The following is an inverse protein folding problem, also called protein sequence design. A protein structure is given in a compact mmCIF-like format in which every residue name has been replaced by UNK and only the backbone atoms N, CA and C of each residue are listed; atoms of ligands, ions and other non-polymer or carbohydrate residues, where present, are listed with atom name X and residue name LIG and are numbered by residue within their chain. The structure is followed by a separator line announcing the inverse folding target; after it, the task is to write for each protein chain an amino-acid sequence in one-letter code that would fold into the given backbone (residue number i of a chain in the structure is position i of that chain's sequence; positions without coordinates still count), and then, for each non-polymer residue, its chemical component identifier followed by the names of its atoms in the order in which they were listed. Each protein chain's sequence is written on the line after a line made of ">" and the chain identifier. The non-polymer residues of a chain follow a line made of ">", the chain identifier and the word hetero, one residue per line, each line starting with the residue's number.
data_IF_081388125574
#
_entry.id   IF_081388125574
#
_cell.length_a   1.000
_cell.length_b   1.000
_cell.length_c   1.000
_cell.angle_alpha   90.00
_cell.angle_beta   90.00
_cell.angle_gamma   90.00
#
_symmetry.space_group_name_H-M   'P 1'
#
loop_
_entity.id
_entity.type
_entity.pdbx_description
1 polymer ?
#
# COMPACT_ATOMS: atom_id res chain seq x y z
N UNK A 1 54.51 21.15 9.96
CA UNK A 1 53.75 21.34 11.05
C UNK A 1 51.85 21.38 10.25
N UNK A 2 51.46 20.24 9.40
CA UNK A 2 49.67 20.45 8.84
C UNK A 2 49.40 19.37 9.89
N UNK A 3 48.64 19.80 10.36
CA UNK A 3 47.23 18.39 10.66
C UNK A 3 46.52 17.84 9.85
N UNK A 4 46.32 16.27 9.73
CA UNK A 4 45.70 15.94 8.57
C UNK A 4 44.47 15.37 9.61
N UNK A 5 43.25 15.93 9.09
CA UNK A 5 41.31 15.59 9.98
C UNK A 5 41.41 14.16 9.28
N UNK A 6 41.24 13.35 10.11
CA UNK A 6 41.02 11.96 9.72
C UNK A 6 39.43 11.64 9.72
N UNK A 7 38.72 11.76 8.73
CA UNK A 7 36.98 11.33 8.89
C UNK A 7 37.27 10.14 9.30
N UNK A 8 37.21 9.77 10.53
CA UNK A 8 36.13 8.35 10.81
C UNK A 8 35.09 8.05 10.38
N UNK A 9 34.46 6.77 9.61
CA UNK A 9 33.50 7.04 8.96
C UNK A 9 32.85 5.78 10.19
N UNK A 10 32.30 6.35 11.14
CA UNK A 10 31.50 5.23 12.25
C UNK A 10 29.82 4.54 11.48
N UNK A 11 30.69 3.59 11.74
CA UNK A 11 29.53 2.36 11.19
C UNK A 11 28.44 2.21 11.74
N UNK A 12 27.34 2.80 11.43
CA UNK A 12 26.20 2.60 12.04
C UNK A 12 25.19 1.26 11.53
N UNK A 13 25.18 -0.08 12.24
CA UNK A 13 24.66 -1.11 11.49
C UNK A 13 23.49 -1.17 11.89
N UNK A 14 22.64 -0.03 11.67
CA UNK A 14 21.06 -0.24 12.56
C UNK A 14 20.54 -0.85 11.65
N UNK A 15 20.10 -2.05 12.76
CA UNK A 15 19.68 -3.19 13.00
C UNK A 15 18.09 -2.74 12.98
N UNK A 16 17.36 -2.12 11.48
CA UNK A 16 15.92 -2.06 11.60
C UNK A 16 15.40 -3.35 12.00
N UNK A 17 14.92 -3.65 12.99
CA UNK A 17 13.71 -4.40 13.57
C UNK A 17 12.48 -4.00 13.06
N UNK A 18 11.53 -4.59 12.23
CA UNK A 18 10.71 -3.76 12.02
C UNK A 18 9.56 -4.38 12.91
N UNK A 19 9.15 -3.12 13.73
CA UNK A 19 8.72 -3.87 14.89
C UNK A 19 7.32 -3.58 14.42
N UNK A 20 6.17 -4.42 13.95
CA UNK A 20 5.17 -4.94 13.40
C UNK A 20 4.67 -4.29 14.75
N UNK A 21 3.52 -3.27 13.84
CA UNK A 21 2.32 -3.15 15.12
C UNK A 21 2.12 -4.10 15.92
N UNK A 22 1.85 -4.06 17.47
CA UNK A 22 1.24 -4.75 17.74
C UNK A 22 -0.16 -5.22 17.57
N UNK A 23 -0.56 -6.32 16.93
CA UNK A 23 -1.93 -7.03 16.14
C UNK A 23 -2.17 -8.20 17.48
N UNK A 24 -2.02 -7.50 19.28
CA UNK A 24 -2.30 -8.51 19.62
C UNK A 24 -3.54 -8.24 20.03
N UNK A 25 -4.05 -9.45 19.93
CA UNK A 25 -5.30 -10.20 20.27
C UNK A 25 -6.51 -10.58 19.29
N UNK A 26 -6.08 -11.78 18.41
CA UNK A 26 -7.06 -13.22 18.12
C UNK A 26 -6.56 -14.34 18.62
N UNK A 27 -6.56 -14.43 20.27
CA UNK A 27 -6.29 -15.40 21.04
C UNK A 27 -6.91 -16.62 20.70
N UNK A 28 -7.75 -16.97 20.17
CA UNK A 28 -8.56 -18.22 19.30
C UNK A 28 -9.09 -18.35 17.64
N UNK A 29 -7.71 -18.79 16.89
CA UNK A 29 -7.86 -18.93 15.29
C UNK A 29 -8.89 -20.41 15.60
N UNK A 30 -9.87 -19.97 14.42
CA UNK A 30 -10.65 -21.29 14.12
C UNK A 30 -9.96 -22.42 14.37
N UNK A 31 -10.28 -23.56 14.83
CA UNK A 31 -9.80 -24.97 14.69
C UNK A 31 -10.52 -25.41 13.28
N UNK A 32 -9.11 -26.04 12.51
CA UNK A 32 -9.37 -26.24 11.06
C UNK A 32 -8.11 -26.45 10.46
N UNK A 33 -8.10 -27.37 9.45
CA UNK A 33 -7.17 -27.09 8.58
C UNK A 33 -6.41 -26.31 7.84
N UNK A 34 -5.38 -25.79 7.86
CA UNK A 34 -5.58 -24.33 7.12
C UNK A 34 -4.49 -24.76 5.62
N UNK A 35 -4.58 -24.34 4.29
CA UNK A 35 -4.01 -24.25 3.47
C UNK A 35 -3.05 -23.17 3.30
N UNK A 36 -2.31 -23.14 2.75
CA UNK A 36 -1.62 -21.75 1.82
C UNK A 36 -1.49 -22.10 0.46
N UNK A 37 -1.18 -20.74 -0.15
CA UNK A 37 -1.51 -20.66 -1.57
C UNK A 37 -0.99 -18.91 -1.77
N UNK A 38 -1.22 -19.08 -3.34
CA UNK A 38 -0.70 -17.83 -3.97
C UNK A 38 -1.92 -17.19 -4.23
N UNK A 39 -2.19 -15.96 -3.66
CA UNK A 39 -3.26 -15.12 -4.48
C UNK A 39 -2.82 -14.94 -6.18
N UNK A 40 -4.20 -15.44 -7.41
CA UNK A 40 -3.81 -15.72 -8.66
C UNK A 40 -4.09 -14.15 -8.81
N UNK A 41 -5.39 -13.37 -8.53
CA UNK A 41 -5.79 -12.21 -9.10
C UNK A 41 -6.91 -11.89 -7.54
N UNK A 42 -6.94 -10.56 -7.51
CA UNK A 42 -8.07 -10.02 -6.77
C UNK A 42 -8.50 -8.62 -7.11
N UNK A 43 -9.81 -8.58 -7.67
CA UNK A 43 -10.46 -7.52 -7.86
C UNK A 43 -11.04 -6.42 -7.16
N UNK A 44 -10.22 -5.33 -6.56
CA UNK A 44 -11.28 -4.46 -5.42
C UNK A 44 -12.14 -4.03 -5.60
N UNK A 45 -12.47 -3.77 -6.66
CA UNK A 45 -13.73 -3.13 -7.12
C UNK A 45 -15.29 -3.94 -6.94
N UNK A 46 -14.86 -5.42 -7.41
CA UNK A 46 -15.92 -5.99 -7.00
C UNK A 46 -15.38 -6.85 -5.45
N UNK A 47 -14.86 -6.48 -5.06
CA UNK A 47 -14.16 -7.02 -3.65
C UNK A 47 -13.92 -8.81 -3.53
N UNK A 48 -13.77 -9.40 -4.77
CA UNK A 48 -13.82 -11.03 -5.04
C UNK A 48 -11.98 -10.89 -5.48
N UNK A 49 -11.94 -12.33 -5.43
CA UNK A 49 -10.50 -12.75 -6.61
C UNK A 49 -10.64 -14.66 -6.42
N UNK A 50 -9.45 -14.96 -6.82
CA UNK A 50 -9.19 -16.46 -6.93
C UNK A 50 -7.38 -16.54 -6.10
N UNK A 51 -7.41 -17.93 -5.37
CA UNK A 51 -6.25 -18.00 -4.60
C UNK A 51 -5.89 -19.55 -5.18
N UNK A 52 -4.66 -19.75 -5.63
CA UNK A 52 -4.13 -21.06 -5.73
C UNK A 52 -3.74 -21.80 -4.76
N UNK A 53 -3.96 -22.94 -4.61
CA UNK A 53 -3.84 -23.94 -2.90
C UNK A 53 -2.29 -24.46 -3.54
N UNK A 54 -1.48 -24.51 -2.48
CA UNK A 54 -0.05 -25.35 -2.63
C UNK A 54 0.08 -26.32 -2.94
N UNK A 55 0.85 -27.82 -3.95
CA UNK A 55 0.39 -28.87 -3.90
C UNK A 55 -0.75 -29.07 -4.57
N UNK A 56 -1.61 -28.50 -5.02
CA UNK A 56 -3.05 -28.91 -5.89
C UNK A 56 -2.39 -28.50 -7.33
N UNK A 57 -2.36 -29.26 -8.36
CA UNK A 57 -2.28 -28.86 -9.34
C UNK A 57 -3.14 -27.73 -10.01
N UNK A 58 -2.84 -26.45 -10.77
CA UNK A 58 -3.41 -25.22 -11.51
C UNK A 58 -4.57 -25.88 -12.12
N UNK A 59 -5.63 -26.79 -11.85
CA UNK A 59 -6.65 -26.75 -12.47
C UNK A 59 -7.60 -25.88 -11.88
N UNK A 60 -8.33 -25.11 -13.20
CA UNK A 60 -9.32 -23.65 -13.17
C UNK A 60 -8.10 -22.61 -12.77
N UNK A 61 -9.75 -21.55 -11.60
CA UNK A 61 -8.99 -20.46 -11.90
C UNK A 61 -8.73 -20.21 -10.09
N UNK A 62 -8.96 -21.42 -9.46
CA UNK A 62 -8.73 -21.49 -8.16
C UNK A 62 -9.64 -21.21 -7.23
N UNK A 63 -9.21 -21.14 -6.00
CA UNK A 63 -10.10 -21.49 -4.87
C UNK A 63 -10.88 -19.89 -4.63
N UNK A 64 -11.88 -19.89 -4.72
CA UNK A 64 -12.60 -18.54 -4.67
C UNK A 64 -12.39 -17.56 -3.34
N UNK A 65 -12.19 -16.44 -3.20
CA UNK A 65 -12.29 -15.72 -2.13
C UNK A 65 -13.12 -13.96 -2.26
N UNK A 66 -13.88 -13.82 -1.34
CA UNK A 66 -14.53 -12.95 -0.94
C UNK A 66 -14.11 -11.98 0.24
N UNK A 67 -14.08 -10.52 -0.08
CA UNK A 67 -13.50 -9.87 0.84
C UNK A 67 -13.79 -10.28 2.25
N UNK A 68 -15.26 -10.27 2.67
CA UNK A 68 -15.77 -10.96 4.00
C UNK A 68 -14.97 -12.07 4.47
N UNK A 69 -14.51 -12.64 3.87
CA UNK A 69 -13.44 -14.18 4.30
C UNK A 69 -12.08 -13.65 4.41
N UNK A 70 -11.67 -12.30 4.65
CA UNK A 70 -10.64 -11.89 4.77
C UNK A 70 -9.96 -11.49 6.23
N UNK A 71 -9.57 -12.22 7.35
CA UNK A 71 -9.76 -11.67 8.47
C UNK A 71 -8.85 -10.26 8.64
N UNK A 72 -9.75 -9.21 9.26
CA UNK A 72 -9.49 -8.17 9.52
C UNK A 72 -9.37 -7.76 10.61
N UNK A 73 -8.57 -6.79 11.83
CA UNK A 73 -8.61 -6.48 12.68
C UNK A 73 -9.41 -5.45 13.11
N UNK A 74 -10.18 -4.76 12.28
CA UNK A 74 -10.81 -4.07 12.71
C UNK A 74 -12.93 -4.38 12.30
N UNK A 75 -13.43 -3.81 13.14
CA UNK A 75 -14.88 -4.40 13.33
C UNK A 75 -15.66 -3.85 12.05
N UNK A 76 -16.36 -4.62 11.68
CA UNK A 76 -16.36 -4.09 10.20
C UNK A 76 -17.60 -3.00 10.45
N UNK A 77 -18.08 -2.92 11.69
CA UNK A 77 -19.10 -2.08 11.74
C UNK A 77 -18.55 -0.71 11.58
N UNK A 78 -17.17 -0.50 12.06
CA UNK A 78 -16.56 0.81 11.98
C UNK A 78 -15.83 1.46 10.98
N UNK A 79 -15.53 0.66 10.50
CA UNK A 79 -14.59 1.32 9.21
C UNK A 79 -15.25 0.67 7.56
N UNK A 80 -15.37 1.52 6.53
CA UNK A 80 -15.43 1.45 5.20
C UNK A 80 -13.99 0.68 4.47
N UNK A 81 -13.07 0.69 4.99
CA UNK A 81 -11.95 0.33 4.54
C UNK A 81 -11.82 -1.68 5.04
N UNK A 82 -11.63 -2.07 3.64
CA UNK A 82 -11.98 -3.37 3.80
C UNK A 82 -10.33 -3.92 3.57
N UNK A 83 -9.95 -4.87 4.35
CA UNK A 83 -8.95 -5.49 3.66
C UNK A 83 -8.45 -6.40 2.10
N UNK A 84 -7.39 -5.85 1.19
CA UNK A 84 -8.08 -6.68 0.09
C UNK A 84 -6.47 -7.60 0.01
N UNK A 85 -6.73 -8.25 -0.96
CA UNK A 85 -5.31 -9.20 -1.35
C UNK A 85 -4.64 -8.60 -2.68
N UNK A 86 -3.35 -9.00 -2.99
CA UNK A 86 -2.64 -8.48 -3.87
C UNK A 86 -2.23 -9.84 -4.74
N UNK A 87 -1.99 -9.30 -5.83
CA UNK A 87 -1.89 -10.62 -6.97
C UNK A 87 -0.28 -11.38 -6.59
N UNK A 88 -0.03 -12.01 -6.64
CA UNK A 88 1.73 -13.12 -5.96
C UNK A 88 1.72 -13.13 -4.68
N UNK A 89 0.95 -12.41 -4.10
CA UNK A 89 0.46 -12.47 -2.33
C UNK A 89 0.28 -14.29 -1.91
N UNK A 90 1.26 -14.16 -0.58
CA UNK A 90 0.74 -15.55 -0.21
C UNK A 90 0.68 -15.54 1.51
N UNK A 91 -0.71 -16.47 0.93
CA UNK A 91 -1.55 -16.19 2.09
C UNK A 91 -1.85 -17.55 2.84
N UNK A 92 -2.55 -17.76 3.88
CA UNK A 92 -2.67 -18.80 4.67
C UNK A 92 -4.22 -18.70 4.99
N UNK A 93 -5.32 -19.75 4.59
CA UNK A 93 -6.29 -19.68 4.27
C UNK A 93 -7.34 -21.09 4.53
N UNK A 94 -8.84 -21.63 5.79
CA UNK A 94 -8.82 -22.33 5.36
C UNK A 94 -10.37 -22.95 4.11
N UNK A 95 -10.36 -23.96 3.46
CA UNK A 95 -11.63 -24.20 2.69
C UNK A 95 -12.68 -25.00 3.16
N UNK A 96 -13.44 -24.19 2.88
CA UNK A 96 -14.80 -24.29 3.03
C UNK A 96 -15.56 -24.83 1.72
N UNK A 97 -17.04 -25.35 1.47
CA UNK A 97 -17.54 -25.95 0.29
C UNK A 97 -19.12 -24.95 1.01
N UNK A 98 -19.20 -24.14 -0.09
CA UNK A 98 -20.78 -23.56 0.28
C UNK A 98 -21.74 -24.08 -0.11
N UNK A 99 -23.00 -23.33 -0.38
CA UNK A 99 -24.06 -24.60 -0.65
C UNK A 99 -24.35 -25.12 -2.13
N UNK A 100 -23.30 -24.63 -3.05
CA UNK A 100 -23.39 -24.72 -4.61
C UNK A 100 -22.17 -26.15 -4.79
N UNK A 101 -21.78 -26.63 -3.93
CA UNK A 101 -20.42 -27.76 -3.89
C UNK A 101 -19.14 -26.72 -4.27
N UNK A 102 -18.78 -25.35 -4.42
CA UNK A 102 -17.96 -24.93 -4.58
C UNK A 102 -16.69 -24.66 -3.21
N UNK A 103 -15.65 -24.72 -3.40
CA UNK A 103 -14.53 -24.31 -2.82
C UNK A 103 -14.48 -22.84 -2.42
N UNK A 104 -14.84 -22.09 -1.37
CA UNK A 104 -14.65 -21.24 -0.35
C UNK A 104 -13.05 -21.10 0.26
N UNK A 105 -12.28 -20.03 0.16
CA UNK A 105 -11.38 -19.83 0.98
C UNK A 105 -11.45 -18.68 2.09
N UNK A 106 -11.69 -19.17 3.49
CA UNK A 106 -12.26 -19.04 4.36
C UNK A 106 -11.04 -18.25 5.26
N UNK A 107 -10.95 -17.24 6.53
CA UNK A 107 -10.20 -17.00 7.87
C UNK A 107 -8.92 -16.96 6.85
N UNK A 108 -9.19 -16.06 5.80
CA UNK A 108 -7.71 -15.53 5.03
C UNK A 108 -7.07 -14.33 5.46
N UNK A 109 -5.80 -15.24 5.89
CA UNK A 109 -4.88 -14.20 6.30
C UNK A 109 -3.55 -13.77 5.47
N UNK A 110 -2.36 -13.02 5.95
CA UNK A 110 -0.84 -13.69 5.61
C UNK A 110 -0.10 -15.47 5.80
N UNK A 111 0.27 -15.55 5.08
CA UNK A 111 1.34 -16.81 5.43
C UNK A 111 1.66 -17.02 6.57
N UNK A 112 2.31 -16.01 7.22
CA UNK A 112 2.38 -16.47 8.51
C UNK A 112 1.07 -15.68 10.03
N UNK A 113 0.52 -15.57 9.56
CA UNK A 113 -0.81 -16.10 9.87
C UNK A 113 -1.53 -14.66 10.53
N UNK A 114 -0.65 -13.32 10.19
CA UNK A 114 -1.03 -11.71 10.54
C UNK A 114 -2.20 -11.46 9.81
N UNK A 115 -3.09 -10.92 10.46
CA UNK A 115 -4.12 -10.22 10.28
C UNK A 115 -3.99 -9.45 8.61
N UNK A 116 -4.69 -9.49 7.56
CA UNK A 116 -3.87 -8.44 6.99
C UNK A 116 -4.72 -6.72 6.55
N UNK A 117 -3.28 -6.17 6.40
CA UNK A 117 -4.41 -4.75 7.44
C UNK A 117 -4.98 -3.64 5.91
N UNK A 118 -6.05 -3.43 6.64
CA UNK A 118 -7.01 -2.55 5.57
C UNK A 118 -6.34 -1.55 4.60
N UNK A 119 -5.17 -0.68 5.24
CA UNK A 119 -4.16 0.03 4.22
C UNK A 119 -2.43 -0.51 3.84
N UNK A 120 -2.21 -0.61 2.91
CA UNK A 120 -0.73 -1.54 3.17
C UNK A 120 0.28 -0.40 2.77
N UNK A 121 1.41 -0.86 3.51
CA UNK A 121 2.83 -0.04 3.94
C UNK A 121 2.93 1.27 2.64
N UNK A 122 2.93 0.76 1.44
CA UNK A 122 2.56 1.62 0.27
C UNK A 122 1.76 1.92 -0.17
N UNK A 123 0.77 2.19 0.82
CA UNK A 123 -0.46 3.19 0.90
C UNK A 123 -0.13 4.96 0.61
N UNK A 124 0.86 5.52 1.36
CA UNK A 124 1.22 6.85 1.85
C UNK A 124 1.95 6.86 0.32
N UNK A 125 2.88 6.38 0.12
CA UNK A 125 3.91 6.87 -0.62
C UNK A 125 3.15 6.52 -2.29
N UNK A 126 2.47 6.20 -2.56
CA UNK A 126 1.58 5.85 -3.81
C UNK A 126 0.49 6.71 -3.91
N UNK A 127 0.02 7.17 -2.93
CA UNK A 127 -0.57 8.35 -2.94
C UNK A 127 0.17 9.37 -3.06
N UNK A 128 1.32 10.06 -2.73
CA UNK A 128 2.21 11.02 -2.49
C UNK A 128 2.75 10.95 -4.01
N UNK A 129 2.83 10.14 -4.10
CA UNK A 129 3.84 9.65 -6.08
C UNK A 129 2.37 10.39 -7.09
N UNK A 130 1.18 9.65 -7.00
CA UNK A 130 0.02 10.04 -8.09
C UNK A 130 -0.34 11.39 -7.58
N UNK A 131 -0.78 12.07 -6.37
CA UNK A 131 -0.55 13.74 -6.05
C UNK A 131 0.41 14.94 -6.69
N UNK A 132 1.91 13.99 -6.59
CA UNK A 132 3.13 14.93 -7.03
C UNK A 132 2.72 15.01 -8.52
N UNK A 133 1.92 13.87 -9.10
CA UNK A 133 2.29 13.29 -10.47
C UNK A 133 0.97 14.70 -11.07
N UNK A 134 -0.16 14.43 -10.65
CA UNK A 134 -1.55 15.36 -10.50
C UNK A 134 -1.02 17.19 -10.51
N UNK A 135 -0.04 16.82 -9.18
CA UNK A 135 0.34 18.66 -9.06
C UNK A 135 1.31 19.15 -10.08
N UNK A 136 2.16 18.58 -10.44
CA UNK A 136 3.13 18.69 -11.85
C UNK A 136 2.62 18.95 -13.28
N UNK A 137 1.59 18.31 -13.58
CA UNK A 137 0.56 18.26 -14.54
C UNK A 137 -0.10 19.83 -14.27
N UNK A 138 -0.59 19.88 -13.53
CA UNK A 138 -1.36 21.11 -13.21
C UNK A 138 -0.55 22.75 -13.04
N UNK A 139 0.64 22.39 -12.30
CA UNK A 139 1.95 23.56 -12.58
C UNK A 139 2.28 23.51 -14.33
N UNK A 140 2.25 22.97 -15.40
CA UNK A 140 2.97 22.88 -16.07
C UNK A 140 1.84 23.18 -17.34
N UNK A 141 0.23 23.11 -16.98
CA UNK A 141 -0.36 23.73 -17.54
C UNK A 141 -0.44 25.12 -17.15
N UNK A 142 -0.46 25.46 -16.00
CA UNK A 142 -0.41 26.89 -15.37
C UNK A 142 0.76 27.49 -16.58
N UNK A 143 1.94 26.64 -16.77
CA UNK A 143 3.04 27.35 -17.13
C UNK A 143 3.24 27.81 -18.59
N UNK A 144 1.84 26.31 -18.95
CA UNK A 144 2.13 26.45 -20.44
C UNK A 144 1.08 27.66 -21.36
N UNK A 145 -0.42 27.49 -20.49
CA UNK A 145 -0.90 28.92 -20.62
C UNK A 145 -0.55 30.24 -20.04
N UNK A 146 0.64 30.60 -19.53
CA UNK A 146 1.06 31.84 -19.68
C UNK A 146 2.43 31.89 -20.73
N UNK A 147 2.62 30.77 -21.01
CA UNK A 147 3.70 30.91 -22.26
C UNK A 147 2.89 31.72 -23.86
N UNK A 148 1.88 31.05 -24.06
CA UNK A 148 0.75 31.50 -25.22
C UNK A 148 0.31 32.93 -25.04
N UNK A 149 0.45 33.27 -23.47
CA UNK A 149 0.14 34.90 -23.24
C UNK A 149 1.01 35.88 -22.90
N UNK A 150 2.74 35.25 -22.72
CA UNK A 150 3.38 36.38 -23.32
C UNK A 150 3.85 36.59 -24.52
N UNK A 151 3.92 35.77 -25.45
CA UNK A 151 3.84 36.21 -26.86
C UNK A 151 3.53 37.67 -27.00
N UNK A 152 2.57 38.68 -26.74
CA UNK A 152 1.79 39.41 -27.01
C UNK A 152 2.52 40.58 -25.76
N UNK A 153 3.46 40.88 -25.16
CA UNK A 153 4.83 41.48 -25.22
C UNK A 153 4.56 42.39 -23.68
N UNK A 154 4.42 41.65 -22.75
CA UNK A 154 4.55 42.32 -21.25
C UNK A 154 5.41 41.35 -20.20
N UNK A 155 6.56 41.74 -19.71
CA UNK A 155 7.25 41.48 -18.54
C UNK A 155 6.52 41.81 -17.47
N UNK A 156 5.43 41.65 -17.38
CA UNK A 156 4.99 41.46 -15.67
C UNK A 156 4.78 40.45 -14.98
N UNK A 157 5.14 40.01 -13.84
CA UNK A 157 4.67 38.55 -12.71
C UNK A 157 3.47 38.35 -13.11
N UNK A 158 3.03 37.03 -13.40
CA UNK A 158 2.39 36.84 -13.73
C UNK A 158 1.27 36.47 -12.01
N UNK A 159 0.38 37.10 -11.33
CA UNK A 159 0.11 37.25 -10.41
C UNK A 159 -0.85 35.99 -10.30
N UNK A 160 -1.58 35.85 -10.93
CA UNK A 160 -2.32 35.43 -11.79
C UNK A 160 -1.56 33.55 -11.42
N UNK A 161 -1.06 33.51 -12.16
CA UNK A 161 -0.24 31.96 -12.11
C UNK A 161 0.15 31.51 -11.13
N UNK A 162 1.09 32.64 -10.37
CA UNK A 162 1.50 32.73 -8.88
C UNK A 162 0.30 31.71 -7.95
N UNK A 163 -0.96 32.51 -7.69
CA UNK A 163 -2.13 32.25 -6.67
C UNK A 163 -2.44 30.42 -7.70
N UNK A 164 -2.69 30.55 -9.05
CA UNK A 164 -3.42 29.15 -9.42
C UNK A 164 -2.44 28.39 -8.97
N UNK A 165 -0.38 28.09 -8.58
CA UNK A 165 0.27 27.61 -7.98
C UNK A 165 0.27 27.01 -7.25
N UNK A 166 0.20 28.42 -6.13
CA UNK A 166 0.08 28.14 -4.58
C UNK A 166 -1.42 27.25 -4.72
N UNK A 167 -2.77 27.57 -5.07
CA UNK A 167 -3.93 26.64 -4.30
C UNK A 167 -3.71 25.54 -5.18
N UNK A 168 -2.82 24.81 -6.07
CA UNK A 168 -2.43 23.25 -6.49
C UNK A 168 -1.88 22.79 -5.25
N UNK A 169 -0.63 23.90 -4.86
CA UNK A 169 0.15 23.05 -3.73
C UNK A 169 -0.97 23.17 -2.45
N UNK A 170 -1.52 23.98 -2.00
CA UNK A 170 -2.09 23.54 -1.32
C UNK A 170 -3.18 22.37 -1.40
N UNK A 171 -4.12 22.02 -2.39
CA UNK A 171 -4.64 20.80 -2.31
C UNK A 171 -3.90 20.04 -2.58
N UNK A 172 -2.81 19.74 -2.89
CA UNK A 172 -1.88 18.61 -2.49
C UNK A 172 -1.89 18.56 -0.96
N UNK A 173 -1.44 19.05 -0.20
CA UNK A 173 -1.50 19.28 1.31
C UNK A 173 -2.20 18.87 2.27
N UNK A 174 -3.69 19.40 1.50
CA UNK A 174 -5.03 19.16 2.26
C UNK A 174 -4.94 17.48 1.88
N UNK A 175 -4.56 17.03 0.41
CA UNK A 175 -5.14 15.20 0.40
C UNK A 175 -3.86 14.35 0.97
N UNK A 176 -2.85 15.05 1.02
CA UNK A 176 -2.26 14.30 1.88
C UNK A 176 -2.25 14.17 3.56
N UNK A 177 -2.53 15.64 3.74
CA UNK A 177 -3.25 15.41 5.30
C UNK A 177 -4.71 14.97 5.83
N UNK A 178 -5.43 14.38 4.39
CA UNK A 178 -6.42 13.55 4.60
C UNK A 178 -5.64 12.06 4.61
N UNK A 179 -4.90 11.51 4.07
CA UNK A 179 -4.30 10.39 3.61
C UNK A 179 -3.67 10.04 5.06
N UNK A 180 -2.74 10.76 6.00
CA UNK A 180 -2.79 10.85 7.11
C UNK A 180 -3.42 10.71 8.10
N UNK A 181 -4.40 11.82 7.84
CA UNK A 181 -5.61 11.35 8.69
C UNK A 181 -7.02 9.97 9.18
N UNK A 182 -6.53 9.40 7.53
CA UNK A 182 -7.47 8.23 7.48
C UNK A 182 -6.42 6.93 7.95
N UNK A 183 -4.69 6.94 7.98
CA UNK A 183 -3.85 6.26 9.15
C UNK A 183 -4.31 6.10 10.10
N UNK A 184 -4.32 7.18 10.77
CA UNK A 184 -4.78 7.53 12.24
C UNK A 184 -5.97 6.72 13.08
N UNK A 185 -6.95 7.27 12.18
CA UNK A 185 -8.47 6.75 11.82
C UNK A 185 -8.34 4.95 12.17
N UNK A 186 -7.66 4.49 11.56
CA UNK A 186 -7.91 2.99 11.55
C UNK A 186 -6.92 2.75 12.67
N UNK A 187 -6.38 3.58 13.34
CA UNK A 187 -5.62 3.20 14.94
C UNK A 187 -4.30 2.41 14.02
N UNK A 188 -3.64 3.24 12.92
CA UNK A 188 -2.44 2.26 12.35
C UNK A 188 -1.31 3.57 12.78
N UNK A 189 -0.33 3.35 12.73
CA UNK A 189 0.88 4.34 13.02
C UNK A 189 1.45 5.19 12.23
N UNK A 190 2.17 6.07 11.44
CA UNK A 190 2.34 6.84 10.38
C UNK A 190 3.45 6.10 10.13
N UNK A 191 4.78 6.17 11.19
CA UNK A 191 5.93 5.59 10.56
C UNK A 191 6.09 4.24 9.85
N UNK A 192 4.73 3.17 9.73
CA UNK A 192 4.72 2.15 9.47
C UNK A 192 4.44 2.24 7.85
N UNK A 193 4.20 3.86 7.32
CA UNK A 193 3.67 4.27 5.90
C UNK A 193 4.83 4.93 5.26
N UNK A 194 6.06 4.51 4.83
CA UNK A 194 7.11 5.36 4.17
C UNK A 194 6.60 6.50 3.33
N UNK A 195 6.78 7.51 3.21
CA UNK A 195 6.73 8.39 2.53
C UNK A 195 7.52 8.83 0.60
N UNK A 196 8.55 7.71 0.64
CA UNK A 196 9.55 7.94 -0.22
C UNK A 196 9.60 5.97 -0.10
N UNK A 197 9.75 5.68 -1.63
CA UNK A 197 10.19 4.40 -1.94
C UNK A 197 11.57 4.21 -1.56
N UNK A 198 11.89 3.68 -0.41
CA UNK A 198 13.20 3.15 -0.27
C UNK A 198 13.30 1.94 -1.69
N UNK A 199 14.33 2.97 -2.52
CA UNK A 199 14.39 2.06 -3.51
C UNK A 199 15.62 0.33 -3.15
N UNK A 200 16.31 0.44 -1.87
CA UNK A 200 17.09 -0.42 -1.46
C UNK A 200 16.30 -1.97 -0.67
N UNK A 201 14.72 -2.03 -0.24
CA UNK A 201 14.61 -2.89 0.21
C UNK A 201 13.67 -3.75 -0.98
N UNK A 202 13.96 -3.80 -2.40
CA UNK A 202 13.34 -4.34 -3.30
C UNK A 202 14.40 -5.70 -3.35
N UNK A 203 14.01 -6.44 -2.31
CA UNK A 203 14.41 -7.88 -2.25
C UNK A 203 12.99 -8.45 -2.57
N UNK A 204 12.62 -8.59 -3.73
CA UNK A 204 11.89 -9.43 -3.86
C UNK A 204 11.99 -10.50 -3.62
N UNK A 205 11.27 -11.46 -2.70
CA UNK A 205 11.61 -12.73 -2.13
C UNK A 205 11.00 -14.05 -3.24
N UNK A 206 12.54 -13.86 -4.00
CA UNK A 206 12.42 -15.34 -4.85
C UNK A 206 13.11 -14.93 -5.85
N UNK A 207 13.60 -13.76 -6.28
CA UNK A 207 14.78 -13.86 -7.71
C UNK A 207 16.08 -14.47 -7.57
N UNK A 208 15.95 -15.83 -7.86
CA UNK A 208 16.90 -16.99 -7.89
C UNK A 208 17.91 -15.79 -8.30
N UNK A 209 19.28 -15.99 -7.48
CA UNK A 209 20.54 -16.04 -8.37
C UNK A 209 20.79 -17.35 -9.44
N UNK A 210 21.08 -17.34 -10.26
CA UNK A 210 21.85 -18.05 -11.33
C UNK A 210 23.39 -18.13 -10.96
#
# INVERSE_FOLDING_TARGET
>A
PREVFQYTTRNLRSRFFLRTADCRLFSSFPSGEYFNGVVLHYNRSKNYGHIGVDGRPRTGDGVFVHRSNILSSLSMDESPFYPFLQAKERVRFQLETNQEGDEIAVNVTFQDGRVIPPLRANYLCTRMAKHKEDLADRVLEIMENRLEMQEEGLDHIDIDALEKIEAAIESYNTELDQARLKIEKLGMRLEDFPTRKKFSELELPGVFKR
#
